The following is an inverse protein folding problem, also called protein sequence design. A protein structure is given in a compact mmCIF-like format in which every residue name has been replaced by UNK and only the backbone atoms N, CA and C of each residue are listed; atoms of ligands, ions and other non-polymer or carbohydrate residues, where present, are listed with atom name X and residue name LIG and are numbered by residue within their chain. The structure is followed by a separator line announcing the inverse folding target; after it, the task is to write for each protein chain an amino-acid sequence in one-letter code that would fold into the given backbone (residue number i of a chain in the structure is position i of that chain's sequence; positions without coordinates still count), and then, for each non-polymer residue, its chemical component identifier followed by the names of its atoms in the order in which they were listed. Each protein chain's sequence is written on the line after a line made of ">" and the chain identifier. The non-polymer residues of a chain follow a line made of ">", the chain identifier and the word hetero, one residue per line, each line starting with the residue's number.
data_IF_388425867068
#
_entry.id   IF_388425867068
#
_cell.length_a   1.000
_cell.length_b   1.000
_cell.length_c   1.000
_cell.angle_alpha   90.00
_cell.angle_beta   90.00
_cell.angle_gamma   90.00
#
_symmetry.space_group_name_H-M   'P 1'
#
loop_
_entity.id
_entity.type
_entity.pdbx_description
1 polymer ?
#
# COMPACT_ATOMS: atom_id res chain seq x y z
N UNK A 1 10.11 -8.59 12.22
CA UNK A 1 11.36 -7.96 12.51
C UNK A 1 11.39 -7.14 11.20
N UNK A 2 12.17 -6.12 11.36
CA UNK A 2 12.54 -5.00 10.11
C UNK A 2 14.16 -4.95 10.03
N UNK A 3 14.64 -5.07 8.80
CA UNK A 3 16.09 -5.22 9.07
C UNK A 3 16.36 -4.06 7.98
N UNK A 4 17.82 -3.46 7.83
CA UNK A 4 18.19 -2.32 6.99
C UNK A 4 19.88 -2.96 6.55
N UNK A 5 19.68 -3.45 5.35
CA UNK A 5 21.10 -3.74 4.47
C UNK A 5 21.30 -2.73 3.85
N UNK A 6 22.64 -2.73 3.54
CA UNK A 6 23.25 -1.65 2.46
C UNK A 6 22.78 -1.91 1.48
N UNK A 7 22.59 -0.56 0.43
CA UNK A 7 21.88 -0.77 -0.63
C UNK A 7 23.21 -0.91 -2.36
N UNK A 8 24.42 -0.91 -1.91
CA UNK A 8 25.39 -1.81 -2.48
C UNK A 8 25.31 -3.49 -2.44
N UNK A 9 24.80 -3.74 -2.05
CA UNK A 9 24.38 -5.20 -2.46
C UNK A 9 24.11 -5.35 -3.85
N UNK A 10 24.43 -6.50 -4.37
CA UNK A 10 23.77 -7.14 -5.73
C UNK A 10 22.76 -8.04 -5.51
N UNK A 11 21.88 -7.18 -6.93
CA UNK A 11 20.36 -7.90 -7.00
C UNK A 11 20.14 -9.32 -6.47
N UNK A 12 21.36 -10.34 -7.21
CA UNK A 12 21.23 -11.54 -7.11
C UNK A 12 21.55 -11.86 -5.09
N UNK A 13 22.12 -11.33 -4.43
CA UNK A 13 22.38 -11.37 -2.93
C UNK A 13 21.31 -10.86 -2.02
N UNK A 14 20.35 -10.00 -2.65
CA UNK A 14 19.13 -9.40 -2.02
C UNK A 14 17.90 -10.72 -2.43
N UNK A 15 18.26 -11.08 -3.82
CA UNK A 15 16.92 -11.86 -3.66
C UNK A 15 17.35 -13.68 -3.00
N UNK A 16 18.21 -13.73 -2.91
CA UNK A 16 18.77 -14.90 -2.09
C UNK A 16 18.34 -14.70 -0.81
N UNK A 17 18.93 -13.97 0.01
CA UNK A 17 18.67 -13.41 1.60
C UNK A 17 16.90 -13.61 1.31
N UNK A 18 16.55 -12.51 0.51
CA UNK A 18 14.66 -12.00 0.98
C UNK A 18 14.21 -13.77 0.51
N UNK A 19 14.84 -14.40 -0.41
CA UNK A 19 14.10 -15.64 -0.51
C UNK A 19 14.08 -17.01 0.95
N UNK A 20 15.45 -17.14 1.05
CA UNK A 20 16.21 -17.37 2.87
C UNK A 20 15.25 -17.12 4.08
N UNK A 21 14.77 -15.74 4.04
CA UNK A 21 14.19 -15.17 5.39
C UNK A 21 12.76 -15.07 4.82
N UNK A 22 12.57 -15.67 3.82
CA UNK A 22 10.97 -15.29 3.29
C UNK A 22 10.64 -13.31 3.64
N UNK A 23 11.71 -12.75 3.49
CA UNK A 23 11.49 -11.12 3.80
C UNK A 23 10.89 -10.47 2.30
N UNK A 24 9.76 -9.49 2.66
CA UNK A 24 8.88 -8.96 1.59
C UNK A 24 10.50 -7.83 2.19
N UNK A 25 11.24 -7.32 0.71
CA UNK A 25 12.44 -6.68 -0.07
C UNK A 25 11.62 -5.10 -0.36
N UNK A 26 11.67 -4.13 0.28
CA UNK A 26 11.81 -2.70 -0.35
C UNK A 26 13.27 -2.15 -0.69
N UNK A 27 13.65 -1.30 -1.68
CA UNK A 27 14.28 -0.81 -1.85
C UNK A 27 14.48 0.74 -1.70
N UNK A 28 15.52 1.45 -0.90
CA UNK A 28 15.32 2.36 -0.97
C UNK A 28 16.46 3.40 -1.76
N UNK A 29 16.83 4.50 -1.29
CA UNK A 29 17.97 4.78 -1.96
C UNK A 29 19.69 4.68 -1.65
N UNK A 30 19.50 4.45 -0.20
CA UNK A 30 20.82 4.37 0.72
C UNK A 30 20.61 3.09 1.21
N UNK A 31 19.55 2.02 1.56
CA UNK A 31 19.35 0.84 2.24
C UNK A 31 17.95 0.32 1.61
N UNK A 32 18.34 -0.96 1.69
CA UNK A 32 17.11 -2.04 1.53
C UNK A 32 16.78 -2.32 2.83
N UNK A 33 15.13 -2.56 2.78
CA UNK A 33 14.34 -2.66 3.66
C UNK A 33 13.67 -4.12 3.92
N UNK A 34 14.41 -5.57 4.87
CA UNK A 34 13.49 -6.30 4.65
C UNK A 34 12.48 -6.69 5.47
N UNK A 35 11.68 -6.86 5.52
CA UNK A 35 9.90 -7.22 6.56
C UNK A 35 10.01 -8.92 6.45
N UNK A 36 10.39 -9.10 7.67
CA UNK A 36 10.10 -11.18 8.20
C UNK A 36 8.80 -10.66 9.09
N UNK A 37 8.18 -12.00 8.78
CA UNK A 37 7.08 -12.11 10.07
C UNK A 37 7.53 -10.84 11.26
N UNK A 38 6.33 -10.68 11.77
CA UNK A 38 6.48 -10.25 13.31
C UNK A 38 6.76 -11.63 14.67
N UNK A 39 7.04 -13.01 14.06
CA UNK A 39 7.20 -13.76 14.62
C UNK A 39 8.68 -14.36 14.81
N UNK A 40 9.31 -13.69 14.22
CA UNK A 40 10.91 -13.69 14.20
C UNK A 40 11.36 -12.55 14.91
N UNK A 41 12.03 -13.26 16.47
CA UNK A 41 12.60 -12.07 17.13
C UNK A 41 13.78 -11.99 17.78
N UNK A 42 14.57 -12.69 16.38
CA UNK A 42 16.14 -12.81 16.89
C UNK A 42 16.17 -12.45 15.45
N UNK A 43 17.46 -11.63 14.90
CA UNK A 43 18.23 -11.43 13.75
C UNK A 43 18.52 -12.90 12.69
N UNK A 44 18.32 -13.19 11.60
CA UNK A 44 18.44 -14.35 10.95
C UNK A 44 19.65 -13.98 10.23
N UNK A 45 20.77 -15.47 11.00
CA UNK A 45 22.28 -15.12 11.19
C UNK A 45 22.69 -14.97 9.39
N UNK A 46 21.92 -15.30 8.69
CA UNK A 46 21.76 -15.15 6.68
C UNK A 46 21.73 -13.38 6.85
N UNK A 47 20.86 -12.73 7.27
CA UNK A 47 21.13 -11.16 7.45
C UNK A 47 22.36 -10.49 8.39
N UNK A 48 22.71 -11.57 9.38
CA UNK A 48 23.63 -10.59 10.60
C UNK A 48 24.98 -9.63 9.96
N UNK A 49 26.05 -10.65 8.39
CA UNK A 49 26.51 -9.94 8.36
C UNK A 49 26.42 -8.75 7.48
N UNK A 50 25.59 -8.27 7.10
CA UNK A 50 24.83 -7.05 6.35
C UNK A 50 24.21 -6.09 7.15
N UNK A 51 23.44 -6.87 8.64
CA UNK A 51 22.55 -6.04 9.23
C UNK A 51 23.44 -4.15 9.25
N UNK A 52 22.23 -3.43 8.69
CA UNK A 52 23.29 -2.32 9.18
C UNK A 52 21.88 -1.78 10.60
N UNK A 53 20.89 -2.32 10.81
CA UNK A 53 19.59 -1.55 12.03
C UNK A 53 18.78 -2.78 11.71
N UNK A 54 18.38 -2.95 12.90
CA UNK A 54 17.01 -3.88 13.25
C UNK A 54 16.23 -3.90 14.21
N UNK A 55 14.97 -3.76 14.05
CA UNK A 55 13.44 -3.89 14.73
C UNK A 55 12.75 -4.87 15.22
N UNK A 56 12.92 -5.41 16.49
CA UNK A 56 11.99 -6.61 16.77
C UNK A 56 10.97 -5.94 16.98
N UNK A 57 9.58 -6.48 16.05
CA UNK A 57 7.86 -6.28 15.90
C UNK A 57 7.15 -6.55 16.80
N UNK A 58 6.40 -6.38 17.40
CA UNK A 58 5.34 -6.59 18.37
C UNK A 58 3.64 -7.65 17.35
N UNK A 59 4.10 -6.78 16.07
CA UNK A 59 2.54 -7.02 15.10
C UNK A 59 3.49 -7.31 13.94
N UNK A 60 2.58 -7.55 13.10
CA UNK A 60 2.55 -7.46 11.62
C UNK A 60 2.42 -6.13 11.46
N UNK A 61 2.01 -5.24 11.56
CA UNK A 61 1.83 -3.76 11.16
C UNK A 61 3.25 -3.25 11.47
N UNK A 62 4.11 -3.76 11.07
CA UNK A 62 5.72 -3.56 11.42
C UNK A 62 6.09 -2.21 10.53
N UNK A 63 5.59 -1.78 9.55
CA UNK A 63 6.89 -0.44 8.83
C UNK A 63 5.46 0.76 9.04
N UNK A 64 4.19 0.23 9.60
CA UNK A 64 3.71 1.61 10.48
C UNK A 64 3.25 1.80 11.75
N UNK A 65 4.79 1.26 12.65
CA UNK A 65 4.92 0.88 13.67
C UNK A 65 5.43 2.53 14.22
N UNK A 66 5.31 3.07 15.36
CA UNK A 66 6.25 4.03 16.00
C UNK A 66 7.34 3.44 16.07
N UNK A 67 7.59 2.16 16.78
CA UNK A 67 8.66 1.57 17.35
C UNK A 67 9.83 1.46 16.17
N UNK A 68 9.44 1.61 14.74
CA UNK A 68 10.35 1.48 13.41
C UNK A 68 10.08 3.24 13.10
N UNK A 69 9.17 3.71 13.48
CA UNK A 69 9.41 5.16 12.72
C UNK A 69 9.05 5.87 13.68
N UNK A 70 9.37 6.82 14.33
CA UNK A 70 8.93 7.42 15.86
C UNK A 70 8.63 8.90 15.12
N UNK A 71 7.23 8.91 14.47
CA UNK A 71 7.18 10.30 13.79
C UNK A 71 5.19 9.81 13.17
N UNK A 72 4.67 11.26 12.59
CA UNK A 72 3.69 10.68 11.86
C UNK A 72 3.95 11.08 10.72
N UNK A 73 3.51 9.82 9.74
CA UNK A 73 4.09 9.66 8.37
C UNK A 73 3.41 10.94 7.33
N UNK A 74 3.40 11.74 6.37
CA UNK A 74 3.06 12.20 5.44
C UNK A 74 3.03 11.18 4.12
N UNK A 75 1.84 10.95 4.25
CA UNK A 75 1.18 10.22 3.00
C UNK A 75 0.76 10.85 1.65
N UNK A 76 1.39 11.58 1.03
CA UNK A 76 0.88 11.91 -0.50
C UNK A 76 0.08 11.38 -0.81
N UNK A 77 -1.11 12.37 -1.64
CA UNK A 77 -2.16 11.63 -2.83
C UNK A 77 -2.24 12.71 -3.43
N UNK A 78 -1.79 12.42 -4.76
CA UNK A 78 -1.40 13.10 -5.75
C UNK A 78 -0.90 15.24 -5.15
N UNK A 79 -1.83 15.96 -5.25
CA UNK A 79 -1.71 17.42 -5.09
C UNK A 79 -2.05 17.71 -3.63
N UNK A 80 -2.39 16.46 -2.82
CA UNK A 80 -2.73 16.66 -1.82
C UNK A 80 -1.51 15.28 -0.67
N UNK A 81 -2.40 15.71 0.92
CA UNK A 81 -1.67 14.55 1.60
C UNK A 81 -2.06 14.07 2.78
N UNK A 82 -2.13 13.19 3.24
CA UNK A 82 -2.53 12.88 5.12
C UNK A 82 -1.34 12.40 5.83
N UNK A 83 -1.49 13.33 6.92
CA UNK A 83 -0.62 12.67 8.22
C UNK A 83 0.73 14.00 8.52
N UNK A 84 1.96 13.51 9.08
CA UNK A 84 2.70 15.18 9.07
C UNK A 84 2.20 16.33 10.00
N UNK A 85 2.53 17.25 9.59
CA UNK A 85 2.36 18.43 9.85
C UNK A 85 0.69 18.58 9.36
N UNK A 86 0.18 17.95 8.85
CA UNK A 86 -1.45 18.35 7.91
C UNK A 86 -2.27 18.48 9.39
N UNK A 87 -3.19 19.29 9.54
CA UNK A 87 -4.22 19.78 10.38
C UNK A 87 -5.52 19.29 10.25
N UNK A 88 -5.83 19.56 8.59
CA UNK A 88 -6.76 19.04 7.88
C UNK A 88 -7.36 17.85 7.62
N UNK A 89 -8.58 17.44 7.81
CA UNK A 89 -9.28 16.16 7.50
C UNK A 89 -9.38 15.96 5.70
N UNK A 90 -8.62 14.90 5.37
CA UNK A 90 -9.06 14.68 4.34
C UNK A 90 -10.07 13.46 3.91
N UNK A 91 -11.01 14.04 3.34
CA UNK A 91 -12.14 13.31 2.80
C UNK A 91 -11.81 12.30 1.65
N UNK A 92 -11.75 10.79 2.32
CA UNK A 92 -12.00 9.98 1.19
C UNK A 92 -13.19 9.06 0.87
N UNK A 93 -13.68 8.94 -0.03
CA UNK A 93 -15.21 9.03 -0.22
C UNK A 93 -15.13 8.14 -1.29
N UNK A 94 -16.58 7.34 -1.86
CA UNK A 94 -17.03 6.11 -2.73
C UNK A 94 -17.48 5.12 -2.29
N UNK A 95 -18.32 4.31 -3.24
CA UNK A 95 -18.93 3.18 -3.41
C UNK A 95 -18.42 2.30 -2.15
N UNK A 96 -18.72 1.15 -1.46
CA UNK A 96 -18.14 0.41 -1.27
C UNK A 96 -17.84 -0.87 -2.41
N UNK A 97 -18.23 -1.00 -3.27
CA UNK A 97 -18.44 -1.99 -4.33
C UNK A 97 -18.44 -1.04 -5.70
N UNK A 98 -17.90 -1.05 -6.79
CA UNK A 98 -18.42 -0.91 -7.76
C UNK A 98 -18.80 -2.35 -8.64
N UNK A 99 -20.10 -1.97 -9.12
CA UNK A 99 -21.10 -2.89 -9.95
C UNK A 99 -21.08 -2.72 -10.90
N UNK A 100 -21.33 -1.54 -11.91
CA UNK A 100 -21.27 -1.10 -13.31
C UNK A 100 -21.07 0.01 -13.64
N UNK A 101 -20.51 0.69 -14.59
CA UNK A 101 -20.17 1.72 -15.53
C UNK A 101 -20.28 3.41 -14.44
N UNK A 102 -21.78 3.09 -14.76
CA UNK A 102 -22.78 3.79 -14.43
C UNK A 102 -23.18 4.06 -13.12
N UNK A 103 -23.02 2.87 -12.03
CA UNK A 103 -22.98 3.61 -11.15
C UNK A 103 -21.32 4.17 -10.39
N UNK A 104 -20.64 3.90 -10.54
CA UNK A 104 -19.53 4.61 -10.47
C UNK A 104 -19.66 6.05 -11.07
N UNK A 105 -19.84 6.29 -12.24
CA UNK A 105 -19.61 7.84 -13.20
C UNK A 105 -20.83 8.28 -12.50
N UNK A 106 -21.90 8.03 -11.96
CA UNK A 106 -22.69 8.77 -11.30
C UNK A 106 -21.97 9.51 -9.75
N UNK A 107 -21.67 8.76 -8.98
CA UNK A 107 -21.22 8.63 -7.70
C UNK A 107 -19.30 10.02 -7.80
N UNK A 108 -19.40 9.71 -8.66
CA UNK A 108 -17.92 10.22 -9.26
C UNK A 108 -17.84 11.79 -9.15
N UNK A 109 -19.43 11.87 -10.36
CA UNK A 109 -19.42 13.59 -10.61
C UNK A 109 -20.56 14.14 -9.29
N UNK A 110 -21.07 13.11 -8.74
CA UNK A 110 -21.60 13.70 -7.20
C UNK A 110 -20.64 14.20 -6.20
N UNK A 111 -19.88 13.38 -6.14
CA UNK A 111 -17.99 13.53 -5.05
C UNK A 111 -17.52 14.57 -5.38
N UNK A 112 -17.74 14.77 -6.85
CA UNK A 112 -16.40 15.73 -7.39
C UNK A 112 -17.29 17.37 -7.24
N UNK A 113 -18.42 17.17 -7.59
CA UNK A 113 -19.72 18.54 -7.18
C UNK A 113 -19.60 18.78 -5.62
N UNK A 114 -19.20 17.87 -4.72
CA UNK A 114 -18.89 17.93 -3.14
C UNK A 114 -17.82 18.79 -2.94
N UNK A 115 -16.36 18.78 -3.71
CA UNK A 115 -15.23 19.15 -3.62
C UNK A 115 -14.53 17.66 -3.21
N UNK A 116 -14.89 16.55 -2.88
CA UNK A 116 -14.42 15.07 -2.28
C UNK A 116 -13.02 15.02 -3.78
N UNK A 117 -11.36 15.07 -3.49
CA UNK A 117 -10.44 14.75 -4.16
C UNK A 117 -10.29 13.42 -4.90
N UNK A 118 -10.27 12.66 -3.03
CA UNK A 118 -9.74 10.96 -3.09
C UNK A 118 -10.86 10.37 -3.23
N UNK A 119 -11.14 9.60 -4.22
CA UNK A 119 -11.90 8.58 -4.19
C UNK A 119 -11.72 7.11 -3.88
N UNK A 120 -12.86 6.08 -3.35
CA UNK A 120 -12.22 4.89 -2.49
C UNK A 120 -13.17 3.94 -3.50
N UNK A 121 -12.87 2.92 -3.75
CA UNK A 121 -14.31 2.20 -4.30
C UNK A 121 -13.05 0.64 -4.22
N UNK A 122 -14.14 -0.33 -4.00
CA UNK A 122 -14.10 -2.20 -3.94
C UNK A 122 -13.72 -2.59 -5.18
N UNK A 123 -13.17 -3.15 -5.45
CA UNK A 123 -12.97 -4.17 -6.96
C UNK A 123 -13.20 -5.54 -6.74
N UNK A 124 -12.65 -6.01 -5.51
CA UNK A 124 -12.79 -7.29 -5.34
C UNK A 124 -12.82 -7.55 -3.62
N UNK A 125 -13.86 -8.62 -3.78
CA UNK A 125 -14.83 -8.08 -2.37
C UNK A 125 -14.32 -9.94 -1.88
N UNK A 126 -14.05 -10.15 -0.69
CA UNK A 126 -13.58 -11.85 0.00
C UNK A 126 -14.78 -11.96 0.46
N UNK A 127 -15.17 -12.84 -0.16
CA UNK A 127 -16.18 -13.63 0.03
C UNK A 127 -16.59 -15.08 0.70
N UNK A 128 -17.29 -15.68 1.62
CA UNK A 128 -16.96 -17.43 1.60
C UNK A 128 -18.02 -17.87 1.11
N UNK A 129 -19.14 -17.23 0.57
CA UNK A 129 -20.08 -18.20 -0.67
C UNK A 129 -19.61 -17.47 -2.02
N UNK A 130 -19.23 -19.00 -2.34
CA UNK A 130 -19.04 -18.65 -4.17
C UNK A 130 -20.38 -18.45 -4.90
N UNK A 131 -21.56 -17.87 -4.52
CA UNK A 131 -22.40 -17.34 -5.16
C UNK A 131 -22.62 -16.44 -4.93
N UNK A 132 -21.86 -15.32 -3.92
CA UNK A 132 -22.50 -14.08 -4.02
C UNK A 132 -21.34 -12.87 -5.08
N UNK A 133 -21.95 -11.50 -5.60
CA UNK A 133 -20.98 -10.63 -6.02
C UNK A 133 -19.79 -10.61 -5.34
N UNK A 134 -18.76 -10.99 -6.34
CA UNK A 134 -17.38 -10.79 -5.48
C UNK A 134 -16.63 -9.49 -6.26
N UNK A 135 -17.53 -8.67 -6.81
CA UNK A 135 -16.88 -7.41 -6.93
C UNK A 135 -16.16 -7.23 -9.02
N UNK A 136 -15.96 -6.81 -9.19
CA UNK A 136 -15.57 -6.55 -11.08
C UNK A 136 -14.05 -7.12 -10.90
N UNK A 137 -13.20 -7.25 -10.30
CA UNK A 137 -12.25 -7.46 -10.53
C UNK A 137 -11.18 -6.15 -11.24
N UNK A 138 -10.52 -6.94 -11.82
CA UNK A 138 -9.14 -6.29 -13.07
C UNK A 138 -10.36 -5.08 -13.93
N UNK A 139 -11.44 -5.52 -14.00
CA UNK A 139 -12.72 -4.60 -14.49
C UNK A 139 -12.45 -3.56 -13.81
N UNK A 140 -12.86 -3.49 -12.96
CA UNK A 140 -13.35 -2.36 -12.14
C UNK A 140 -12.45 -1.68 -12.00
N UNK A 141 -10.87 -2.54 -12.19
CA UNK A 141 -10.16 -1.37 -12.06
C UNK A 141 -9.71 -0.45 -13.19
N UNK A 142 -10.21 -0.83 -14.07
CA UNK A 142 -9.94 -0.38 -15.61
C UNK A 142 -11.01 0.79 -15.12
N UNK A 143 -12.35 0.88 -14.76
CA UNK A 143 -13.48 1.96 -14.68
C UNK A 143 -12.75 2.78 -13.71
N UNK A 144 -12.30 2.00 -12.61
CA UNK A 144 -11.77 3.67 -11.95
C UNK A 144 -10.55 4.05 -12.67
N UNK A 145 -9.95 3.77 -13.53
CA UNK A 145 -9.06 4.48 -14.38
C UNK A 145 -9.36 5.41 -15.23
N UNK A 146 -10.57 4.50 -15.56
CA UNK A 146 -11.57 6.17 -16.37
C UNK A 146 -12.00 7.24 -15.55
N UNK A 147 -12.15 6.47 -14.63
CA UNK A 147 -12.93 7.59 -13.27
C UNK A 147 -11.78 8.82 -12.96
N UNK A 148 -10.92 8.26 -12.77
CA UNK A 148 -9.53 9.14 -12.39
C UNK A 148 -9.45 10.22 -13.41
N UNK A 149 -9.45 9.66 -14.85
CA UNK A 149 -8.92 10.55 -16.03
C UNK A 149 -9.83 11.42 -16.25
N UNK A 150 -11.09 10.72 -16.19
CA UNK A 150 -12.29 11.86 -16.64
C UNK A 150 -12.67 12.90 -15.46
N UNK A 151 -12.78 12.85 -14.45
CA UNK A 151 -12.84 13.45 -12.76
C UNK A 151 -11.76 14.31 -12.12
N UNK A 152 -11.15 14.14 -12.72
CA UNK A 152 -9.61 14.39 -12.25
C UNK A 152 -9.12 13.69 -10.46
N UNK A 153 -10.10 13.04 -9.85
CA UNK A 153 -10.09 12.57 -8.76
C UNK A 153 -8.71 11.82 -8.50
N UNK A 154 -8.14 11.76 -7.05
CA UNK A 154 -6.88 11.27 -7.05
C UNK A 154 -7.63 9.07 -5.98
N UNK A 155 -6.26 8.92 -6.69
CA UNK A 155 -6.52 7.08 -6.21
C UNK A 155 -5.23 6.69 -5.39
N UNK A 156 -5.45 6.51 -4.30
CA UNK A 156 -4.51 5.43 -4.06
C UNK A 156 -3.73 4.41 -4.86
N UNK A 157 -2.53 4.58 -5.34
CA UNK A 157 -1.62 3.70 -6.33
C UNK A 157 -1.46 2.25 -5.30
N UNK A 158 -1.25 2.29 -3.91
CA UNK A 158 -1.23 0.96 -3.52
C UNK A 158 -2.11 -0.18 -3.94
N UNK A 159 -3.63 0.30 -4.44
CA UNK A 159 -4.07 -0.40 -4.95
C UNK A 159 -4.70 -0.77 -6.17
N UNK A 160 -3.83 -0.31 -7.21
CA UNK A 160 -3.60 -0.59 -8.40
C UNK A 160 -2.28 -1.20 -9.19
N UNK A 161 -1.04 -0.97 -8.41
CA UNK A 161 0.05 -1.37 -8.76
C UNK A 161 0.40 -2.98 -8.39
N UNK A 162 -0.49 -3.16 -7.47
CA UNK A 162 -0.65 -4.93 -7.20
C UNK A 162 -1.21 -5.74 -8.40
N UNK A 163 -1.89 -5.05 -9.35
CA UNK A 163 -2.87 -6.01 -10.34
C UNK A 163 -2.94 -5.51 -11.66
N UNK A 164 -1.95 -4.36 -11.90
CA UNK A 164 -1.51 -4.08 -13.63
C UNK A 164 -0.27 -4.02 -13.45
N UNK A 165 0.46 -5.51 -13.54
CA UNK A 165 1.80 -5.46 -14.14
C UNK A 165 1.81 -6.22 -15.39
#
# INVERSE_FOLDING_TARGET
>A
MIVHLPANLSQDIVNELAKLTKAIVIKKPEYYVFVTSSSVKELPQVLAPFAINEWIMKSDMQLSSRDYFNGVRKINIGDTYIGGDCKNTLMIAGPCSIEDEEQIDTICQMLVKLGVKVLRAGCFKPRTSPYTFRGLGIDGLKLLDKMRKKYGVKMNKSDISQYVS
#
